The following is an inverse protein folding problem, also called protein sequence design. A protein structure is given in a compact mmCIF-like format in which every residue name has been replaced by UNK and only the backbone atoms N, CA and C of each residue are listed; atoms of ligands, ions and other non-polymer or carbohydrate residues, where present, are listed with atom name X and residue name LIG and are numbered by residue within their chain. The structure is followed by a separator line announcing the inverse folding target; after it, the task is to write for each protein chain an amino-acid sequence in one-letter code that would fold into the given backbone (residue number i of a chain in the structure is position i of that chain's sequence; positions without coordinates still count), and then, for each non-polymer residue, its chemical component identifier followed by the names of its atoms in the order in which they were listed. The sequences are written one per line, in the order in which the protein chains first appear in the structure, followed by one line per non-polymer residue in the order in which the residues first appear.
data_IF_659378999510
#
_entry.id   IF_659378999510
#
_cell.length_a   1.000
_cell.length_b   1.000
_cell.length_c   1.000
_cell.angle_alpha   90.00
_cell.angle_beta   90.00
_cell.angle_gamma   90.00
#
_symmetry.space_group_name_H-M   'P 1'
#
loop_
_entity.id
_entity.type
_entity.pdbx_description
1 polymer ?
#
# COMPACT_ATOMS: atom_id res chain seq x y z
N UNK A 1 15.18 6.92 2.90
CA UNK A 1 14.14 5.81 2.90
C UNK A 1 13.94 4.80 3.80
N UNK A 2 13.03 5.15 4.38
CA UNK A 2 12.83 4.26 6.61
C UNK A 2 12.02 2.78 5.78
N UNK A 3 12.72 1.79 6.00
CA UNK A 3 12.25 0.45 5.56
C UNK A 3 12.23 0.09 7.26
N UNK A 4 10.79 -0.20 7.73
CA UNK A 4 10.63 -0.63 9.02
C UNK A 4 10.83 -1.95 8.70
N UNK A 5 11.64 -2.63 8.71
CA UNK A 5 11.48 -4.67 8.74
C UNK A 5 11.23 -5.08 10.29
N UNK A 6 9.53 -5.61 10.60
CA UNK A 6 8.88 -6.04 11.72
C UNK A 6 8.09 -6.96 10.79
N UNK A 7 8.14 -8.15 10.83
CA UNK A 7 6.67 -9.08 10.97
C UNK A 7 6.39 -9.33 9.69
N UNK A 8 6.73 -9.75 8.53
CA UNK A 8 6.10 -10.23 7.29
C UNK A 8 5.19 -9.22 6.38
N UNK A 9 5.49 -8.21 6.40
CA UNK A 9 4.87 -7.10 5.45
C UNK A 9 5.96 -5.78 5.31
N UNK A 10 6.19 -6.44 3.66
CA UNK A 10 7.24 -5.40 3.21
C UNK A 10 6.43 -3.99 2.68
N UNK A 11 6.29 -2.94 3.11
CA UNK A 11 5.35 -2.04 3.46
C UNK A 11 6.76 -0.60 3.03
N UNK A 12 6.52 0.43 1.76
CA UNK A 12 7.05 1.43 1.23
C UNK A 12 6.83 2.49 1.72
N UNK A 13 7.25 3.74 2.23
CA UNK A 13 7.05 4.95 2.33
C UNK A 13 8.12 6.00 1.93
N UNK A 14 6.54 6.95 1.12
CA UNK A 14 7.85 8.32 0.78
C UNK A 14 6.82 8.99 1.81
N UNK A 15 7.70 9.71 2.42
CA UNK A 15 7.63 11.16 2.99
C UNK A 15 6.31 11.19 3.90
N UNK A 16 6.26 9.63 4.17
CA UNK A 16 4.87 9.68 5.34
C UNK A 16 3.86 8.42 4.79
N UNK A 17 3.77 8.63 3.43
CA UNK A 17 3.07 8.85 2.96
C UNK A 17 3.01 6.76 2.45
N UNK A 18 2.23 5.47 2.91
CA UNK A 18 2.15 4.59 2.02
C UNK A 18 2.04 4.66 0.86
N UNK A 19 2.83 3.71 -0.10
CA UNK A 19 2.82 3.91 -1.72
C UNK A 19 2.51 2.80 -2.38
N UNK A 20 3.75 1.84 -1.50
CA UNK A 20 3.51 0.06 -2.04
C UNK A 20 3.77 -0.42 -0.63
N UNK A 21 3.42 -1.98 -0.83
CA UNK A 21 3.67 -3.29 -0.56
C UNK A 21 3.35 -4.54 -0.89
N UNK A 22 4.04 -5.56 0.18
CA UNK A 22 3.43 -6.86 -0.36
C UNK A 22 2.30 -7.42 0.22
N UNK A 23 1.19 -7.43 -0.23
CA UNK A 23 -0.29 -8.10 0.57
C UNK A 23 -0.50 -9.49 -0.11
N UNK A 24 -0.02 -10.44 0.46
CA UNK A 24 -0.37 -12.24 0.64
C UNK A 24 1.21 -12.23 -0.28
N UNK A 25 0.97 -12.36 -1.96
CA UNK A 25 2.29 -13.04 -3.39
C UNK A 25 2.00 -12.12 -3.83
N UNK A 26 1.04 -10.61 -3.66
CA UNK A 26 0.93 -9.71 -4.43
C UNK A 26 1.38 -8.62 -4.12
N UNK A 27 2.24 -7.69 -5.46
CA UNK A 27 2.77 -6.17 -4.76
C UNK A 27 1.55 -5.37 -5.08
N UNK A 28 1.29 -4.18 -4.12
CA UNK A 28 0.09 -3.35 -4.20
C UNK A 28 0.76 -1.87 -4.47
N UNK A 29 0.31 -1.10 -4.97
CA UNK A 29 0.93 0.46 -5.13
C UNK A 29 -0.38 1.11 -5.16
N UNK A 30 -0.07 2.38 -4.55
CA UNK A 30 -1.06 3.68 -4.83
C UNK A 30 -0.40 4.24 -6.02
N UNK A 31 -1.74 4.65 -6.92
CA UNK A 31 -1.68 5.71 -7.48
C UNK A 31 -2.31 7.01 -7.51
N UNK A 32 -1.30 7.50 -7.31
CA UNK A 32 -1.59 9.24 -7.15
C UNK A 32 -1.27 9.83 -8.30
N UNK A 33 -1.75 10.73 -9.09
CA UNK A 33 -1.75 11.04 -10.44
C UNK A 33 -1.54 10.68 -11.07
N UNK A 34 -0.81 11.47 -12.68
CA UNK A 34 -1.00 11.03 -13.89
C UNK A 34 0.12 9.56 -13.99
N UNK A 35 0.30 8.66 -13.17
CA UNK A 35 1.46 7.14 -13.36
C UNK A 35 0.53 6.79 -14.25
N UNK A 36 -1.15 5.98 -14.13
CA UNK A 36 -1.77 5.73 -15.35
C UNK A 36 -1.39 5.82 -16.97
N UNK A 37 -1.31 7.55 -17.17
CA UNK A 37 -1.40 7.94 -18.33
C UNK A 37 0.57 7.60 -18.31
N UNK A 38 0.99 7.38 -18.17
CA UNK A 38 2.96 7.17 -18.31
C UNK A 38 2.79 5.29 -18.42
N UNK A 39 1.99 4.61 -17.69
CA UNK A 39 1.67 3.45 -17.74
C UNK A 39 0.51 2.58 -18.25
N UNK A 40 0.29 2.96 -19.34
CA UNK A 40 -0.69 1.90 -19.88
C UNK A 40 -0.91 0.60 -19.59
N UNK A 41 -0.10 -0.05 -18.73
CA UNK A 41 -0.43 -1.22 -18.39
C UNK A 41 -1.49 -1.36 -16.62
N UNK A 42 -1.11 -0.43 -16.26
CA UNK A 42 -1.96 0.00 -15.06
C UNK A 42 -3.90 -0.15 -15.72
N UNK A 43 -3.89 0.52 -16.40
CA UNK A 43 -5.61 -0.05 -17.67
C UNK A 43 -6.11 -1.47 -17.04
N UNK A 44 -5.47 -2.29 -17.03
CA UNK A 44 -5.33 -3.67 -17.09
C UNK A 44 -5.09 -4.33 -15.15
N UNK A 45 -4.53 -3.54 -14.62
CA UNK A 45 -4.27 -3.97 -13.10
C UNK A 45 -5.50 -3.79 -12.47
N UNK A 46 -5.79 -5.12 -11.56
CA UNK A 46 -6.52 -5.71 -10.95
C UNK A 46 -6.67 -4.35 -9.83
N UNK A 47 -8.37 -4.07 -9.20
CA UNK A 47 -8.66 -2.75 -8.31
C UNK A 47 -8.09 -3.75 -6.60
N UNK A 48 -7.56 -3.02 -6.12
CA UNK A 48 -7.10 -3.47 -5.04
C UNK A 48 -8.12 -3.27 -3.80
N UNK A 49 -8.59 -5.17 -3.64
CA UNK A 49 -9.77 -5.76 -2.22
C UNK A 49 -9.06 -6.17 -1.14
N UNK A 50 -8.35 -5.46 -0.08
CA UNK A 50 -7.91 -5.81 1.10
C UNK A 50 -9.09 -6.92 1.71
N UNK A 51 -9.82 -6.30 1.56
CA UNK A 51 -11.48 -6.94 2.19
C UNK A 51 -12.12 -8.54 1.39
N UNK A 52 -11.87 -8.48 0.47
CA UNK A 52 -13.02 -9.57 -0.34
C UNK A 52 -13.92 -8.64 -0.88
N UNK A 53 -14.69 -7.45 -0.56
CA UNK A 53 -15.75 -7.09 -0.39
C UNK A 53 -16.48 -6.69 -1.85
N UNK A 54 -15.34 -7.23 -2.45
CA UNK A 54 -15.64 -6.50 -3.99
C UNK A 54 -15.77 -5.03 -4.48
N UNK A 55 -15.12 -4.30 -3.16
CA UNK A 55 -15.09 -2.94 -3.60
C UNK A 55 -13.72 -2.25 -2.89
N UNK A 56 -12.54 -2.47 -4.56
CA UNK A 56 -11.30 -2.00 -4.49
C UNK A 56 -11.36 -0.62 -3.86
N UNK A 57 -10.40 -0.50 -3.00
CA UNK A 57 -9.77 0.94 -2.35
C UNK A 57 -9.18 1.93 -3.27
N UNK A 58 -9.71 2.79 -3.26
CA UNK A 58 -9.46 4.24 -4.50
C UNK A 58 -7.79 4.23 -4.51
N UNK A 59 -7.66 4.43 -5.68
CA UNK A 59 -5.84 5.22 -5.90
C UNK A 59 -5.46 3.87 -5.50
N UNK A 60 -5.78 2.48 -5.54
CA UNK A 60 -4.96 1.19 -5.08
C UNK A 60 -4.88 0.69 -6.06
N UNK A 61 -3.92 -0.48 -6.69
CA UNK A 61 -3.99 -1.28 -7.78
C UNK A 61 -2.74 -2.30 -7.34
N UNK A 62 -2.95 -3.80 -7.75
CA UNK A 62 -2.28 -4.56 -8.23
C UNK A 62 -1.29 -4.04 -8.90
N UNK A 63 -0.30 -4.79 -9.08
CA UNK A 63 1.42 -4.41 -10.26
C UNK A 63 0.53 -6.03 -10.87
N UNK A 64 0.45 -5.70 -12.37
CA UNK A 64 0.12 -6.54 -13.28
C UNK A 64 1.67 -7.42 -13.63
N UNK A 65 1.84 -8.51 -13.84
CA UNK A 65 3.17 -9.28 -14.00
C UNK A 65 3.60 -8.83 -14.98
N UNK A 66 3.20 -8.10 -16.25
CA UNK A 66 4.01 -7.86 -17.19
C UNK A 66 5.08 -6.99 -16.80
N UNK A 67 4.97 -5.94 -15.47
CA UNK A 67 5.72 -4.98 -14.92
C UNK A 67 6.64 -5.80 -14.38
N UNK A 68 6.29 -6.46 -12.95
CA UNK A 68 6.52 -7.45 -11.65
C UNK A 68 8.00 -8.90 -12.70
N UNK A 69 7.46 -9.53 -13.61
CA UNK A 69 8.38 -10.47 -14.64
C UNK A 69 10.13 -9.50 -14.92
N UNK A 70 9.84 -7.94 -14.84
CA UNK A 70 11.09 -7.39 -15.66
C UNK A 70 11.70 -6.97 -14.42
N UNK A 71 12.77 -6.94 -13.89
CA UNK A 71 13.46 -6.30 -12.64
C UNK A 71 13.40 -4.62 -12.98
N UNK A 72 13.94 -4.42 -14.44
CA UNK A 72 14.56 -3.19 -14.90
C UNK A 72 12.78 -2.09 -15.04
N UNK A 73 12.24 -2.63 -15.19
CA UNK A 73 10.71 -2.59 -15.60
C UNK A 73 10.00 -2.19 -14.21
N UNK A 74 10.16 -3.10 -13.37
CA UNK A 74 9.75 -2.73 -11.88
C UNK A 74 10.57 -1.53 -11.40
N UNK A 75 12.03 -1.52 -11.13
CA UNK A 75 12.42 -0.43 -10.91
C UNK A 75 12.23 0.87 -11.56
N UNK A 76 12.11 1.13 -12.97
CA UNK A 76 12.03 2.30 -13.51
C UNK A 76 9.81 2.77 -13.06
N UNK A 77 9.27 1.81 -12.73
CA UNK A 77 7.88 1.66 -12.42
C UNK A 77 7.85 2.54 -11.04
N UNK A 78 8.73 1.60 -10.22
CA UNK A 78 8.42 2.38 -8.38
C UNK A 78 9.43 3.37 -8.67
N UNK A 79 10.56 3.75 -9.22
CA UNK A 79 10.94 5.21 -9.53
C UNK A 79 9.86 6.08 -9.59
N UNK A 80 9.25 6.12 -10.88
CA UNK A 80 8.02 6.94 -11.32
C UNK A 80 6.93 6.95 -10.53
N UNK A 81 7.05 6.42 -9.36
CA UNK A 81 5.55 6.24 -8.61
C UNK A 81 6.25 7.22 -7.24
N UNK A 82 7.10 6.76 -6.85
CA UNK A 82 7.99 7.13 -5.96
C UNK A 82 8.13 9.12 -6.27
N UNK A 83 8.52 9.22 -7.35
CA UNK A 83 8.16 10.79 -7.81
C UNK A 83 6.92 11.04 -7.25
N UNK A 84 5.81 10.79 -8.11
CA UNK A 84 4.43 11.19 -7.89
C UNK A 84 3.88 11.14 -6.67
N UNK A 85 3.88 10.30 -5.93
CA UNK A 85 3.95 10.26 -4.40
C UNK A 85 4.69 11.49 -3.46
N UNK A 86 6.01 11.59 -3.76
CA UNK A 86 6.68 12.80 -3.24
C UNK A 86 5.94 13.95 -3.46
N UNK A 87 5.43 14.41 -4.78
CA UNK A 87 4.50 15.34 -4.93
C UNK A 87 3.20 15.85 -3.86
N UNK A 88 2.89 14.59 -3.59
CA UNK A 88 2.06 14.52 -2.43
C UNK A 88 2.39 15.58 -1.06
N UNK A 89 1.84 16.57 -0.78
CA UNK A 89 1.81 17.02 0.50
C UNK A 89 2.68 16.10 2.09
N UNK A 90 3.44 16.61 2.13
CA UNK A 90 4.15 15.60 3.67
C UNK A 90 2.63 15.29 4.50
N UNK A 91 2.62 14.16 4.85
CA UNK A 91 1.27 14.09 5.97
C UNK A 91 2.03 15.15 7.31
N UNK A 92 1.27 16.06 7.84
CA UNK A 92 1.60 16.90 8.55
C UNK A 92 1.25 15.56 9.85
N UNK A 93 2.49 15.09 11.11
CA UNK A 93 1.72 14.33 11.52
C UNK A 93 0.78 14.83 12.50
N UNK A 94 -0.69 14.52 12.27
CA UNK A 94 -1.40 14.43 13.53
C UNK A 94 -1.07 13.96 14.58
N UNK A 95 -1.31 15.06 15.78
CA UNK A 95 -1.41 14.65 16.98
C UNK A 95 -2.13 13.49 17.53
N UNK A 96 -1.51 12.68 18.14
CA UNK A 96 -2.39 11.12 18.41
C UNK A 96 -3.34 11.81 18.98
N UNK A 97 -4.89 11.28 18.78
CA UNK A 97 -6.03 11.57 19.31
C UNK A 97 -5.41 10.25 20.51
N UNK A 98 -5.53 10.43 21.71
CA UNK A 98 -5.53 9.57 22.98
C UNK A 98 -6.42 8.58 22.71
N UNK A 99 -5.98 7.55 22.40
CA UNK A 99 -6.75 6.39 22.68
C UNK A 99 -7.18 5.93 23.92
N UNK A 100 -8.44 6.68 24.43
CA UNK A 100 -9.55 5.97 25.03
C UNK A 100 -8.71 4.40 25.48
N UNK A 101 -8.28 4.47 26.58
CA UNK A 101 -8.38 2.96 27.21
C UNK A 101 -9.73 2.24 27.18
N UNK A 102 -9.92 1.06 26.00
CA UNK A 102 -10.73 0.22 26.55
C UNK A 102 -10.43 -0.48 27.33
N UNK A 103 -10.29 -0.74 28.95
CA UNK A 103 -9.91 -1.29 29.88
C UNK A 103 -10.91 -2.50 29.60
N UNK A 104 -10.51 -4.04 29.63
CA UNK A 104 -11.44 -4.65 30.11
C UNK A 104 -12.19 -5.49 29.42
N UNK A 105 -12.37 -6.46 28.68
CA UNK A 105 -12.87 -7.89 29.25
C UNK A 105 -11.92 -9.44 29.20
N UNK A 106 -11.64 -10.23 30.44
CA UNK A 106 -11.35 -11.32 30.15
C UNK A 106 -11.45 -12.26 29.11
N UNK A 107 -11.11 -12.74 28.61
CA UNK A 107 -11.03 -14.27 27.14
C UNK A 107 -11.33 -15.09 28.92
N UNK A 108 -12.68 -15.57 28.56
CA UNK A 108 -13.31 -16.78 29.39
C UNK A 108 -12.74 -17.91 28.03
N UNK A 109 -11.74 -19.05 28.32
CA UNK A 109 -12.06 -20.17 27.98
C UNK A 109 -13.54 -20.91 28.50
N UNK A 110 -14.25 -21.81 27.80
CA UNK A 110 -14.89 -22.86 28.23
C UNK A 110 -15.20 -23.42 26.92
N UNK A 111 -15.39 -24.91 27.35
CA UNK A 111 -15.45 -26.04 26.45
C UNK A 111 -17.42 -26.15 25.77
N UNK A 112 -17.40 -27.05 24.80
CA UNK A 112 -18.01 -28.19 24.63
C UNK A 112 -19.16 -27.74 23.31
#
# INVERSE_FOLDING_TARGET
MEQEAGLDRTACFVNGNYFTGLFEDRIVIRLPGGIRERFPELAEAPPFDPRGTGKGVKDWCEIPPSITESDDRLATFLAAAVEEVALLPAKEPKKPKARAARAGLPFADDET
#
